data_IF_966913162635
#
_entry.id   IF_966913162635
#
_cell.length_a   1.000
_cell.length_b   1.000
_cell.length_c   1.000
_cell.angle_alpha   90.00
_cell.angle_beta   90.00
_cell.angle_gamma   90.00
#
_symmetry.space_group_name_H-M   'P 1'
#
loop_
_entity.id
_entity.type
_entity.pdbx_description
1 polymer ?
#
# COMPACT_ATOMS: atom_id res chain seq x y z
N UNK A 1 -23.15 -6.66 18.31
CA UNK A 1 -21.51 -6.97 18.43
C UNK A 1 -21.49 -7.97 19.22
N UNK A 2 -21.08 -9.36 19.02
CA UNK A 2 -20.62 -10.58 20.24
C UNK A 2 -19.58 -10.27 21.14
N UNK A 3 -19.97 -10.69 22.21
CA UNK A 3 -19.02 -10.34 23.55
C UNK A 3 -17.56 -10.99 23.27
N UNK A 4 -17.47 -11.93 21.71
CA UNK A 4 -16.18 -12.43 21.52
C UNK A 4 -15.39 -11.60 20.56
N UNK A 5 -16.38 -10.81 19.55
CA UNK A 5 -16.05 -9.56 19.17
C UNK A 5 -15.10 -8.50 20.02
N UNK A 6 -15.35 -7.65 20.74
CA UNK A 6 -15.03 -6.98 21.77
C UNK A 6 -13.65 -7.63 22.68
N UNK A 7 -13.36 -8.86 22.78
CA UNK A 7 -12.11 -9.67 23.06
C UNK A 7 -10.98 -9.39 22.11
N UNK A 8 -11.56 -9.79 20.59
CA UNK A 8 -10.37 -9.62 19.82
C UNK A 8 -9.88 -8.70 19.40
N UNK A 9 -10.60 -7.52 19.16
CA UNK A 9 -10.73 -5.91 19.37
C UNK A 9 -10.00 -5.45 20.51
N UNK A 10 -10.15 -5.95 21.69
CA UNK A 10 -9.30 -5.57 22.77
C UNK A 10 -8.07 -5.92 22.46
N UNK A 11 -7.38 -6.75 21.98
CA UNK A 11 -5.98 -7.57 21.77
C UNK A 11 -5.40 -7.40 20.69
N UNK A 12 -5.78 -6.40 19.86
CA UNK A 12 -4.91 -6.04 18.65
C UNK A 12 -4.96 -4.52 18.75
N UNK A 13 -4.83 -3.58 19.01
CA UNK A 13 -4.94 -2.40 19.71
C UNK A 13 -3.35 -1.60 18.48
N UNK A 14 -3.91 -1.42 17.56
CA UNK A 14 -2.33 -0.49 17.52
C UNK A 14 -2.73 0.96 17.50
N UNK A 15 -1.36 1.67 18.38
CA UNK A 15 -1.94 3.04 18.89
C UNK A 15 -3.16 3.36 18.74
N UNK A 16 -3.85 2.73 19.61
CA UNK A 16 -5.91 3.29 20.19
C UNK A 16 -6.45 2.83 19.16
N UNK A 17 -6.08 2.34 18.05
CA UNK A 17 -7.23 2.19 17.19
C UNK A 17 -7.26 0.72 16.80
N UNK A 18 -9.31 0.51 17.07
CA UNK A 18 -9.73 -0.85 16.39
C UNK A 18 -8.56 -1.25 15.18
N UNK A 19 -8.33 -2.73 15.09
CA UNK A 19 -7.80 -3.64 13.99
C UNK A 19 -8.40 -3.17 12.36
N UNK A 20 -9.74 -3.19 12.62
CA UNK A 20 -10.23 -2.77 11.62
C UNK A 20 -10.68 -1.56 10.71
N UNK A 21 -10.32 -0.11 11.89
CA UNK A 21 -9.75 0.81 11.82
C UNK A 21 -8.73 1.16 10.97
N UNK A 22 -7.56 0.85 11.69
CA UNK A 22 -6.50 0.74 11.33
C UNK A 22 -5.87 0.16 10.20
N UNK A 23 -6.34 -0.58 9.36
CA UNK A 23 -6.28 -1.59 8.31
C UNK A 23 -7.18 -0.45 7.22
N UNK A 24 -8.14 -0.18 7.48
CA UNK A 24 -8.83 0.78 6.63
C UNK A 24 -7.87 1.76 5.95
N UNK A 25 -7.56 2.95 7.20
CA UNK A 25 -7.00 3.85 7.18
C UNK A 25 -5.62 3.43 6.14
N UNK A 26 -5.26 2.55 7.00
CA UNK A 26 -3.51 2.36 5.84
C UNK A 26 -3.99 1.62 4.34
N UNK A 27 -4.95 1.59 4.10
CA UNK A 27 -5.39 0.93 2.72
C UNK A 27 -5.78 1.97 1.78
N UNK A 28 -6.25 3.12 2.58
CA UNK A 28 -6.55 4.25 1.90
C UNK A 28 -5.24 5.32 2.45
N UNK A 29 -4.08 5.27 2.81
CA UNK A 29 -3.06 6.04 2.99
C UNK A 29 -2.41 4.81 1.85
N UNK A 30 -2.12 3.90 1.48
CA UNK A 30 -1.54 3.28 0.44
C UNK A 30 -2.29 3.65 -0.98
N UNK A 31 -3.50 3.58 -1.13
CA UNK A 31 -4.35 4.22 -2.35
C UNK A 31 -3.55 5.58 -2.35
N UNK A 32 -3.79 6.25 -1.64
CA UNK A 32 -3.44 7.58 -1.31
C UNK A 32 -2.02 7.83 -2.19
N UNK A 33 -0.93 7.37 -1.73
CA UNK A 33 0.29 7.34 -1.90
C UNK A 33 0.61 6.66 -2.89
N UNK A 34 0.08 5.39 -3.52
CA UNK A 34 0.07 4.95 -4.47
C UNK A 34 -0.20 6.10 -5.96
N UNK A 35 -1.48 6.53 -5.86
CA UNK A 35 -1.91 8.02 -6.90
C UNK A 35 -0.80 8.52 -7.01
N UNK A 36 -0.24 9.18 -5.67
CA UNK A 36 0.80 10.22 -5.39
C UNK A 36 2.06 10.11 -6.23
N UNK A 37 2.63 9.16 -5.87
CA UNK A 37 4.33 8.76 -6.12
C UNK A 37 4.19 8.46 -7.58
N UNK A 38 2.97 7.65 -8.22
CA UNK A 38 3.05 7.40 -9.02
C UNK A 38 3.10 8.54 -10.40
N UNK A 39 2.47 9.85 -10.29
CA UNK A 39 2.30 10.85 -10.49
C UNK A 39 3.69 11.85 -10.60
N UNK A 40 4.35 11.46 -9.53
CA UNK A 40 5.51 11.92 -9.02
C UNK A 40 6.38 11.28 -10.14
N UNK A 41 6.61 10.36 -10.34
CA UNK A 41 7.65 9.20 -10.90
C UNK A 41 7.41 9.94 -12.14
N UNK A 42 5.85 10.07 -12.97
CA UNK A 42 5.78 10.72 -14.14
C UNK A 42 6.09 11.99 -14.57
N UNK A 43 6.29 13.05 -13.85
CA UNK A 43 6.44 14.40 -13.69
C UNK A 43 7.71 14.47 -12.96
N UNK A 44 8.77 13.83 -12.50
CA UNK A 44 10.03 13.86 -11.84
C UNK A 44 11.26 12.89 -12.54
N UNK A 45 10.98 12.21 -13.46
CA UNK A 45 11.93 11.35 -13.78
C UNK A 45 11.72 11.62 -15.35
N UNK A 46 12.90 11.29 -16.13
CA UNK A 46 12.79 11.28 -17.63
C UNK A 46 11.65 9.94 -18.04
N UNK A 47 11.21 10.12 -19.39
CA UNK A 47 10.05 9.47 -19.90
C UNK A 47 10.61 8.29 -20.17
N UNK A 48 10.64 7.00 -19.76
CA UNK A 48 11.25 5.70 -19.81
C UNK A 48 10.12 4.47 -19.56
N UNK A 49 10.92 3.33 -20.93
CA UNK A 49 9.74 2.32 -20.26
C UNK A 49 9.44 2.39 -19.00
N UNK A 50 10.63 1.90 -17.86
CA UNK A 50 10.29 1.64 -16.43
C UNK A 50 9.71 2.90 -15.86
N UNK A 51 10.01 3.93 -16.01
CA UNK A 51 8.64 4.67 -15.42
C UNK A 51 7.32 4.36 -15.77
N UNK A 52 7.31 4.07 -17.68
CA UNK A 52 5.52 3.78 -17.65
C UNK A 52 5.03 2.67 -16.72
N UNK A 53 5.63 1.81 -16.42
CA UNK A 53 5.41 -0.27 -16.01
C UNK A 53 5.71 0.83 -14.86
N UNK A 54 6.09 1.28 -14.15
CA UNK A 54 5.99 1.38 -12.65
C UNK A 54 4.87 2.73 -12.39
N UNK A 55 4.58 3.51 -12.99
CA UNK A 55 3.35 3.91 -13.00
C UNK A 55 1.78 3.29 -13.42
N UNK A 56 2.53 2.05 -14.19
CA UNK A 56 0.95 1.51 -14.59
C UNK A 56 1.01 0.64 -13.45
N UNK A 57 1.55 0.12 -12.61
CA UNK A 57 1.81 -0.71 -11.46
C UNK A 57 1.04 -0.24 -10.29
N UNK A 58 1.36 1.29 -10.39
CA UNK A 58 1.13 2.37 -8.93
C UNK A 58 -0.67 2.22 -9.35
N UNK A 59 -0.95 2.26 -10.41
CA UNK A 59 -2.12 2.77 -11.09
C UNK A 59 -3.13 1.43 -10.76
N UNK A 60 -2.73 0.05 -11.14
CA UNK A 60 -3.31 -1.29 -10.97
C UNK A 60 -3.51 -0.80 -9.34
N UNK A 61 -2.48 -0.94 -8.35
CA UNK A 61 -2.22 -1.16 -6.91
C UNK A 61 -3.25 -0.43 -6.53
N UNK A 62 -2.98 0.72 -6.72
CA UNK A 62 -4.36 2.00 -6.57
C UNK A 62 -5.89 1.41 -6.23
N UNK A 63 -6.41 1.13 -7.25
CA UNK A 63 -7.85 0.98 -7.73
C UNK A 63 -7.84 -0.67 -7.13
N UNK A 64 -7.07 -1.50 -7.21
CA UNK A 64 -7.30 -2.83 -6.42
C UNK A 64 -7.31 -2.57 -4.97
N UNK A 65 -6.74 -1.46 -4.39
CA UNK A 65 -6.80 -0.93 -3.16
C UNK A 65 -8.09 0.24 -2.37
N UNK A 66 -8.60 0.87 -3.53
CA UNK A 66 -9.95 1.59 -3.75
C UNK A 66 -10.90 0.45 -3.40
N UNK A 67 -10.87 -0.52 -4.38
CA UNK A 67 -11.94 -1.42 -4.45
C UNK A 67 -12.50 -2.15 -3.03
N UNK A 68 -11.20 -2.78 -2.28
CA UNK A 68 -10.88 -3.20 -0.93
C UNK A 68 -11.17 -2.00 -0.17
N UNK A 69 -11.16 -1.12 -0.15
CA UNK A 69 -11.43 -0.32 0.19
C UNK A 69 -12.90 0.24 0.83
N UNK A 70 -13.74 0.32 -0.52
CA UNK A 70 -14.98 0.56 -0.94
C UNK A 70 -15.82 -0.94 0.20
N UNK A 71 -15.34 -2.22 0.06
CA UNK A 71 -15.82 -3.32 0.34
C UNK A 71 -15.43 -3.01 1.85
N UNK A 72 -14.95 -3.08 2.04
CA UNK A 72 -14.70 -2.75 3.69
C UNK A 72 -15.43 -1.99 4.61
N UNK A 73 -16.23 -0.78 4.04
CA UNK A 73 -16.90 0.48 4.08
C UNK A 73 -18.50 -0.46 4.02
N UNK A 74 -18.85 -0.69 2.86
CA UNK A 74 -20.13 -2.39 2.53
C UNK A 74 -20.45 -2.70 4.07
N UNK A 75 -19.66 -3.30 4.59
CA UNK A 75 -19.56 -4.30 5.23
C UNK A 75 -21.02 -5.35 5.54
N UNK A 76 -21.26 -5.81 4.00
CA UNK A 76 -22.18 -6.43 3.11
C UNK A 76 -21.36 -7.79 3.41
N UNK A 77 -21.81 -9.18 3.81
CA UNK A 77 -21.83 -10.40 3.58
C UNK A 77 -21.34 -11.38 2.44
N UNK A 78 -20.04 -10.95 1.78
CA UNK A 78 -19.92 -11.77 0.44
C UNK A 78 -19.45 -12.60 0.12
N UNK A 79 -19.17 -13.46 0.98
CA UNK A 79 -18.90 -15.06 1.34
C UNK A 79 -18.17 -15.25 0.45
N UNK A 80 -17.67 -15.89 -0.54
CA UNK A 80 -16.83 -16.30 -1.16
C UNK A 80 -15.79 -15.44 -2.36
N UNK A 81 -16.80 -14.04 -2.70
CA UNK A 81 -15.89 -13.18 -3.26
C UNK A 81 -15.11 -12.36 -2.46
N UNK A 82 -14.89 -12.50 -1.14
CA UNK A 82 -14.52 -12.18 -0.14
C UNK A 82 -13.30 -12.31 -0.58
N UNK A 83 -12.91 -13.40 -0.37
CA UNK A 83 -11.75 -14.27 -0.29
C UNK A 83 -10.75 -13.96 -1.64
N UNK A 84 -11.18 -13.74 -2.67
CA UNK A 84 -10.45 -13.52 -4.32
C UNK A 84 -9.91 -11.95 -3.77
N UNK A 85 -10.99 -11.28 -3.63
CA UNK A 85 -10.79 -9.53 -3.51
C UNK A 85 -9.79 -9.30 -2.14
N UNK A 86 -9.72 -10.06 -1.12
CA UNK A 86 -8.35 -10.21 -0.22
C UNK A 86 -7.50 -10.68 -0.71
N UNK A 87 -7.25 -11.71 -1.43
CA UNK A 87 -5.89 -11.75 -2.45
C UNK A 87 -5.33 -11.13 -3.03
N UNK A 88 -6.34 -10.39 -4.09
CA UNK A 88 -6.09 -9.06 -4.93
C UNK A 88 -5.68 -7.85 -4.37
N UNK A 89 -6.12 -7.70 -2.97
CA UNK A 89 -5.18 -6.88 -2.36
C UNK A 89 -4.00 -7.13 -1.85
N UNK A 90 -3.51 -8.62 -1.35
CA UNK A 90 -2.60 -8.83 -0.66
C UNK A 90 -1.69 -9.04 -2.13
N UNK A 91 -1.88 -8.96 -3.25
CA UNK A 91 -0.98 -9.27 -4.05
C UNK A 91 -0.96 -7.56 -4.66
N UNK A 92 -1.99 -6.71 -4.11
CA UNK A 92 -1.48 -5.32 -4.68
C UNK A 92 -0.15 -4.79 -3.28
N UNK A 93 0.03 -5.31 -2.11
CA UNK A 93 1.12 -4.74 -1.42
C UNK A 93 2.24 -5.62 -1.56
N UNK A 94 2.06 -6.36 -2.29
CA UNK A 94 3.38 -7.41 -2.85
C UNK A 94 3.82 -6.47 -3.83
N UNK A 95 2.78 -6.18 -4.74
CA UNK A 95 3.69 -5.32 -6.30
C UNK A 95 4.11 -4.42 -5.46
N UNK A 96 3.58 -3.62 -4.96
CA UNK A 96 4.04 -2.67 -4.50
C UNK A 96 5.50 -2.32 -3.50
N UNK A 97 5.19 -3.45 -2.29
CA UNK A 97 6.27 -3.74 -2.02
C UNK A 97 7.66 -3.76 -3.14
N UNK A 98 7.41 -4.40 -4.07
CA UNK A 98 8.56 -5.04 -5.12
C UNK A 98 8.86 -4.27 -5.84
N UNK A 99 7.98 -3.10 -6.41
CA UNK A 99 8.24 -1.73 -7.02
C UNK A 99 9.18 -0.70 -5.79
N UNK A 100 8.38 -0.41 -4.80
CA UNK A 100 9.27 0.61 -4.15
C UNK A 100 10.78 0.00 -3.47
N UNK A 101 11.06 -1.49 -3.28
CA UNK A 101 12.34 -2.71 -3.30
C UNK A 101 13.16 -2.03 -4.67
N UNK A 102 12.73 -1.82 -5.66
CA UNK A 102 12.81 -1.46 -7.31
C UNK A 102 13.66 -0.42 -7.19
N UNK A 103 12.56 0.80 -5.98
CA UNK A 103 13.15 2.01 -6.48
C UNK A 103 13.82 2.88 -5.73
N UNK A 104 13.92 2.01 -4.36
CA UNK A 104 14.88 2.21 -3.22
C UNK A 104 16.34 1.88 -3.35
N UNK A 105 16.43 1.01 -4.76
CA UNK A 105 17.74 0.54 -4.85
C UNK A 105 18.08 1.47 -6.22
N UNK A 106 16.77 1.57 -7.50
CA UNK A 106 17.33 2.29 -8.51
C UNK A 106 17.89 4.19 -8.72
N UNK A 107 16.79 4.70 -7.97
CA UNK A 107 16.80 5.99 -7.49
C UNK A 107 18.17 6.80 -6.99
N UNK A 108 18.58 5.86 -6.02
CA UNK A 108 20.23 6.41 -5.76
C UNK A 108 21.05 6.45 -6.76
N UNK A 109 20.77 4.70 -7.70
CA UNK A 109 22.34 5.33 -8.56
C UNK A 109 21.75 5.78 -10.00
N UNK A 110 20.22 6.47 -10.07
CA UNK A 110 19.81 7.21 -10.91
C UNK A 110 20.69 8.75 -10.66
N UNK A 111 20.67 9.02 -9.16
CA UNK A 111 21.11 10.34 -8.72
C UNK A 111 22.50 10.46 -9.19
N UNK A 112 23.49 9.25 -8.40
CA UNK A 112 24.80 9.49 -8.93
C UNK A 112 25.55 9.42 -9.84
N UNK A 113 24.43 8.81 -11.35
CA UNK A 113 24.72 8.63 -12.50
C UNK A 113 24.11 10.41 -13.34
N UNK A 114 23.16 10.75 -12.83
CA UNK A 114 22.38 11.97 -13.62
C UNK A 114 23.11 13.20 -13.01
N UNK A 115 23.27 13.55 -11.96
CA UNK A 115 22.96 14.52 -10.89
C UNK A 115 25.06 15.16 -11.12
N UNK A 116 24.98 16.43 -11.68
CA UNK A 116 25.84 17.02 -11.72
C UNK A 116 26.20 18.13 -11.05
N UNK A 117 24.82 18.45 -10.29
CA UNK A 117 25.22 19.12 -8.72
C UNK A 117 23.73 18.14 -7.27
N UNK A 118 24.07 18.92 -6.43
CA UNK A 118 23.24 18.11 -5.03
C UNK A 118 21.83 18.97 -5.61
N UNK A 119 22.03 20.22 -6.03
CA UNK A 119 20.54 20.98 -6.38
C UNK A 119 19.42 19.85 -7.55
N UNK A 120 20.49 19.39 -8.53
CA UNK A 120 19.25 19.15 -9.71
C UNK A 120 18.97 17.78 -9.51
N UNK A 121 19.87 17.07 -8.36
CA UNK A 121 19.21 15.87 -8.01
C UNK A 121 18.58 15.61 -6.94
N UNK A 122 17.80 16.58 -6.36
CA UNK A 122 16.93 16.83 -5.39
C UNK A 122 15.68 16.00 -5.12
N UNK A 123 15.21 15.76 -6.46
CA UNK A 123 13.83 15.23 -6.81
C UNK A 123 14.40 13.60 -7.01
N UNK A 124 15.20 12.73 -6.99
CA UNK A 124 15.30 11.73 -7.27
C UNK A 124 16.07 11.05 -5.67
N UNK A 125 16.37 12.16 -4.30
CA UNK A 125 16.37 11.89 -3.22
C UNK A 125 14.90 11.92 -2.47
N UNK A 126 13.93 12.82 -3.28
CA UNK A 126 12.58 13.18 -2.19
C UNK A 126 11.78 11.65 -2.79
N UNK A 127 11.80 10.99 -4.48
CA UNK A 127 11.22 10.49 -4.36
C UNK A 127 11.98 8.85 -3.93
N UNK A 128 13.19 8.95 -3.59
CA UNK A 128 13.77 7.53 -2.79
C UNK A 128 12.94 7.33 -1.64
N UNK A 129 13.45 8.52 -1.18
CA UNK A 129 12.48 8.89 0.88
C UNK A 129 11.11 8.08 0.80
N UNK A 130 10.39 8.66 -0.07
CA UNK A 130 9.34 8.31 -0.32
C UNK A 130 8.98 7.13 -1.05
N UNK A 131 9.41 6.31 -1.60
CA UNK A 131 9.36 5.07 -2.09
C UNK A 131 9.73 3.77 -0.63
N UNK A 132 11.05 4.48 0.07
CA UNK A 132 11.34 3.73 1.28
C UNK A 132 10.27 3.94 2.56
N UNK A 133 9.63 5.15 2.81
CA UNK A 133 8.30 4.87 3.47
C UNK A 133 7.20 4.32 3.01
N UNK A 134 6.89 4.30 1.35
CA UNK A 134 5.89 3.48 0.96
C UNK A 134 6.37 2.06 1.34
N UNK A 135 7.46 1.55 1.19
CA UNK A 135 7.83 0.44 1.10
C UNK A 135 7.61 -0.12 2.57
N UNK A 136 7.95 0.84 3.75
CA UNK A 136 7.66 0.94 5.07
C UNK A 136 6.41 0.58 5.30
N UNK A 137 5.59 1.45 4.78
CA UNK A 137 4.03 1.06 4.84
C UNK A 137 3.67 -0.44 4.37
N UNK A 138 3.92 -0.98 3.36
CA UNK A 138 3.48 -2.00 3.46
C UNK A 138 3.75 -3.20 4.03
N UNK A 139 5.47 -3.55 4.24
CA UNK A 139 5.54 -4.62 5.85
C UNK A 139 4.24 -4.09 6.60
N UNK A 140 3.75 -2.61 7.30
CA UNK A 140 2.80 -2.45 8.10
C UNK A 140 1.74 -3.40 7.89
N UNK A 141 1.09 -2.91 6.75
CA UNK A 141 -0.11 -2.93 6.37
C UNK A 141 -0.22 -4.70 6.04
N UNK A 142 0.89 -5.13 5.37
CA UNK A 142 0.65 -6.62 5.80
C UNK A 142 0.41 -7.60 6.91
N UNK A 143 1.35 -6.83 8.10
CA UNK A 143 0.88 -7.12 9.50
C UNK A 143 -0.71 -7.24 10.14
N UNK A 144 -1.04 -5.86 9.72
CA UNK A 144 -2.35 -5.89 9.62
C UNK A 144 -3.48 -6.86 9.45
N UNK A 145 -3.16 -6.87 7.82
CA UNK A 145 -4.02 -7.51 6.91
C UNK A 145 -3.98 -9.13 7.89
N UNK A 146 -2.67 -9.65 7.87
CA UNK A 146 -2.72 -11.15 8.42
C UNK A 146 -3.34 -11.12 9.75
N UNK A 147 -3.28 -9.83 10.92
CA UNK A 147 -4.29 -10.08 12.28
C UNK A 147 -5.63 -9.85 11.35
N UNK A 148 -6.19 -9.33 10.57
CA UNK A 148 -7.23 -9.18 10.16
C UNK A 148 -7.88 -10.56 9.51
N UNK A 149 -7.44 -11.09 9.29
CA UNK A 149 -7.82 -12.91 8.31
C UNK A 149 -8.90 -13.51 9.40
N UNK A 150 -8.30 -13.68 11.00
CA UNK A 150 -9.03 -14.67 11.81
C UNK A 150 -10.51 -13.60 12.04
N UNK A 151 -10.24 -12.33 12.54
CA UNK A 151 -11.66 -11.57 12.71
C UNK A 151 -12.50 -11.16 11.42
N UNK A 152 -11.96 -11.90 10.68
CA UNK A 152 -12.55 -11.61 9.05
C UNK A 152 -13.63 -12.89 8.58
N UNK A 153 -12.51 -14.41 9.34
CA UNK A 153 -13.14 -15.81 8.96
C UNK A 153 -14.46 -15.96 9.84
N UNK A 154 -14.35 -15.05 11.06
CA UNK A 154 -15.40 -15.22 12.11
C UNK A 154 -16.91 -14.30 11.75
N UNK A 155 -16.89 -13.18 11.03
CA UNK A 155 -17.53 -12.34 10.49
C UNK A 155 -18.30 -12.71 8.75
N UNK A 156 -17.30 -13.29 8.06
CA UNK A 156 -18.22 -13.65 7.18
C UNK A 156 -18.30 -15.08 6.39
N UNK A 157 -18.01 -16.03 7.61
CA UNK A 157 -18.65 -17.77 7.46
C UNK A 157 -20.08 -17.23 8.53
#
# INVERSE_FOLDING_TARGET
MSMMDIQVEKQYSFCGLSLRCATQCCTAAQALICLVLGVFYRILLEPSVIVNILVGIHLVCAALSLVFLVFCFLKRKFGSFYEVLLHAYLLSILLMALTSLFAVMFLPLAFLQQSHSLGEGMHYLFLFLSAAGMLTLQFMQRNLVEQMLPVMEHCFV
#
